data_IF_666138354780
#
_entry.id   IF_666138354780
#
_cell.length_a   1.000
_cell.length_b   1.000
_cell.length_c   1.000
_cell.angle_alpha   90.00
_cell.angle_beta   90.00
_cell.angle_gamma   90.00
#
_symmetry.space_group_name_H-M   'P 1'
#
loop_
_entity.id
_entity.type
_entity.pdbx_description
1 polymer ?
#
# COMPACT_ATOMS: atom_id res chain seq x y z
N UNK A 1 23.22 -7.62 2.86
CA UNK A 1 23.22 -6.47 2.63
C UNK A 1 21.18 -6.07 2.46
N UNK A 2 20.96 -5.21 2.84
CA UNK A 2 19.93 -4.44 1.76
C UNK A 2 19.74 -3.83 0.84
N UNK A 3 19.57 -4.25 -0.43
CA UNK A 3 19.99 -4.71 -1.45
C UNK A 3 18.58 -2.97 -2.07
N UNK A 4 17.45 -3.27 -1.62
CA UNK A 4 16.80 -1.83 -1.65
C UNK A 4 16.82 -0.43 -1.21
N UNK A 5 17.44 -0.66 -0.10
CA UNK A 5 18.02 0.26 0.46
C UNK A 5 19.23 0.81 0.37
N UNK A 6 19.61 0.34 -0.12
CA UNK A 6 21.02 0.58 -1.09
C UNK A 6 20.73 1.46 -2.19
N UNK A 7 19.92 0.75 -2.87
CA UNK A 7 19.07 1.57 -4.44
C UNK A 7 18.49 2.98 -3.92
N UNK A 8 17.88 2.94 -2.98
CA UNK A 8 17.04 4.46 -3.02
C UNK A 8 18.33 4.79 -2.10
N UNK A 9 18.96 4.92 -1.49
CA UNK A 9 20.33 5.46 -0.69
C UNK A 9 20.98 5.89 -2.32
N UNK A 10 21.38 5.40 -3.05
CA UNK A 10 21.98 6.08 -4.44
C UNK A 10 21.06 6.85 -5.33
N UNK A 11 19.64 6.66 -5.66
CA UNK A 11 19.09 7.64 -6.06
C UNK A 11 18.18 8.75 -5.05
N UNK A 12 18.94 9.11 -4.17
CA UNK A 12 17.88 10.01 -3.03
C UNK A 12 17.83 11.05 -2.98
N UNK A 13 17.02 11.95 -3.16
CA UNK A 13 16.50 13.14 -3.36
C UNK A 13 15.51 13.71 -2.65
N UNK A 14 15.03 14.99 -2.56
CA UNK A 14 13.97 15.38 -2.14
C UNK A 14 12.25 15.06 -2.16
N UNK A 15 12.26 14.19 -3.16
CA UNK A 15 11.21 13.77 -3.93
C UNK A 15 11.01 12.31 -2.53
N UNK A 16 12.29 11.59 -2.99
CA UNK A 16 12.23 9.86 -2.00
C UNK A 16 12.10 9.93 -0.75
N UNK A 17 11.37 9.37 -0.43
CA UNK A 17 11.06 8.72 1.10
C UNK A 17 9.59 8.79 1.49
N UNK A 18 8.72 8.83 0.79
CA UNK A 18 7.18 8.21 0.88
C UNK A 18 6.66 7.65 0.03
N UNK A 19 5.32 7.15 0.21
CA UNK A 19 4.64 6.31 -0.14
C UNK A 19 4.42 6.81 -2.05
N UNK A 20 4.81 8.39 -2.40
CA UNK A 20 5.25 8.93 -3.51
C UNK A 20 5.87 10.10 -3.26
N UNK A 21 6.07 10.82 -4.66
CA UNK A 21 6.43 12.08 -4.50
C UNK A 21 5.28 13.14 -4.69
N UNK A 22 5.70 13.94 -3.82
CA UNK A 22 4.57 15.21 -3.77
C UNK A 22 5.48 16.55 -4.57
N UNK A 23 4.49 17.09 -5.73
CA UNK A 23 4.93 18.02 -7.06
C UNK A 23 4.03 18.97 -6.65
N UNK A 24 4.82 20.07 -6.58
CA UNK A 24 3.59 21.33 -6.80
C UNK A 24 3.26 21.90 -8.33
N UNK A 25 2.34 22.32 -8.34
CA UNK A 25 1.75 22.47 -9.68
C UNK A 25 1.00 24.19 -9.49
N UNK A 26 0.87 24.34 -10.09
CA UNK A 26 0.00 26.06 -10.62
C UNK A 26 -1.52 25.57 -9.67
N UNK A 27 -2.21 24.75 -9.93
CA UNK A 27 -3.29 24.64 -9.52
C UNK A 27 -3.24 23.51 -8.59
N UNK A 28 -2.60 23.47 -7.77
CA UNK A 28 -2.71 22.67 -6.24
C UNK A 28 -1.37 21.62 -6.50
N UNK A 29 -1.33 20.48 -5.65
CA UNK A 29 -0.09 19.77 -5.73
C UNK A 29 -0.63 18.28 -5.93
N UNK A 30 -0.02 17.50 -6.59
CA UNK A 30 -0.01 16.02 -7.07
C UNK A 30 1.15 15.11 -6.23
N UNK A 31 0.28 13.67 -6.13
CA UNK A 31 1.06 12.61 -5.65
C UNK A 31 1.09 11.94 -7.05
N UNK A 32 2.65 11.57 -7.36
CA UNK A 32 3.38 10.34 -8.50
C UNK A 32 3.47 9.17 -7.41
N UNK A 33 2.83 8.50 -7.65
CA UNK A 33 3.80 6.39 -7.20
C UNK A 33 3.86 5.95 -8.29
N UNK A 34 4.54 5.00 -8.00
CA UNK A 34 4.71 3.91 -8.72
C UNK A 34 5.39 2.72 -8.26
N UNK A 35 4.67 1.06 -8.32
CA UNK A 35 4.80 -0.10 -8.02
C UNK A 35 5.37 -0.83 -9.61
N UNK A 36 5.72 -1.73 -8.96
CA UNK A 36 5.70 -2.79 -10.10
C UNK A 36 5.56 -4.20 -9.10
N UNK A 37 4.68 -4.96 -9.84
CA UNK A 37 3.63 -6.65 -10.18
C UNK A 37 4.25 -7.45 -11.12
N UNK A 38 4.73 -8.35 -10.72
CA UNK A 38 5.71 -9.39 -11.11
C UNK A 38 5.44 -11.05 -10.92
N UNK A 39 5.50 -11.66 -11.88
CA UNK A 39 5.31 -12.75 -12.13
C UNK A 39 6.71 -13.40 -11.26
N UNK A 40 6.30 -14.52 -10.55
CA UNK A 40 8.13 -15.03 -9.53
C UNK A 40 8.04 -14.17 -8.01
N UNK A 41 7.60 -13.21 -8.26
CA UNK A 41 8.05 -11.82 -6.87
C UNK A 41 6.43 -12.33 -6.31
N UNK A 42 5.35 -11.46 -6.83
CA UNK A 42 4.18 -10.90 -6.06
C UNK A 42 3.33 -12.09 -6.31
N UNK A 43 3.28 -13.38 -7.17
CA UNK A 43 2.65 -14.37 -7.37
C UNK A 43 3.37 -15.39 -8.35
N UNK A 44 2.95 -16.67 -8.40
CA UNK A 44 3.45 -17.47 -9.40
C UNK A 44 2.24 -18.34 -10.23
N UNK A 45 3.02 -18.51 -11.46
CA UNK A 45 1.96 -19.00 -12.29
C UNK A 45 0.77 -19.99 -12.03
N UNK A 46 -0.06 -19.59 -12.10
CA UNK A 46 -1.61 -20.21 -12.14
C UNK A 46 -2.13 -20.20 -10.53
N UNK A 47 -1.84 -18.98 -9.93
CA UNK A 47 -2.23 -18.32 -8.66
C UNK A 47 -3.14 -17.61 -8.58
N UNK A 48 -3.03 -17.02 -9.98
CA UNK A 48 -4.40 -15.63 -10.05
C UNK A 48 -4.60 -15.70 -11.95
N UNK A 49 -5.55 -15.52 -11.77
CA UNK A 49 -6.23 -15.26 -13.08
C UNK A 49 -5.70 -13.91 -13.69
N UNK A 50 -5.35 -13.57 -15.27
CA UNK A 50 -5.12 -12.68 -15.69
C UNK A 50 -6.00 -11.41 -15.05
N UNK A 51 -7.32 -11.62 -14.97
CA UNK A 51 -8.07 -10.40 -14.22
C UNK A 51 -7.73 -9.75 -13.10
N UNK A 52 -7.26 -11.17 -12.04
CA UNK A 52 -7.34 -11.16 -10.66
C UNK A 52 -5.58 -10.08 -10.85
N UNK A 53 -4.97 -10.38 -11.76
CA UNK A 53 -3.06 -10.14 -11.97
C UNK A 53 -3.37 -8.91 -11.72
N UNK A 54 -4.26 -8.28 -12.65
CA UNK A 54 -4.22 -6.82 -13.05
C UNK A 54 -5.07 -5.92 -12.06
N UNK A 55 -6.51 -6.84 -11.63
CA UNK A 55 -7.02 -5.68 -10.43
C UNK A 55 -6.17 -5.98 -9.15
N UNK A 56 -5.41 -6.20 -8.85
CA UNK A 56 -4.44 -6.27 -7.94
C UNK A 56 -3.03 -5.74 -8.06
N UNK A 57 -3.22 -5.85 -8.87
CA UNK A 57 -1.67 -4.58 -9.60
C UNK A 57 -2.10 -3.08 -9.46
N UNK A 58 -3.37 -2.96 -9.89
CA UNK A 58 -4.08 -1.42 -9.75
C UNK A 58 -4.17 -1.17 -8.50
N UNK A 59 -4.51 -2.04 -7.93
CA UNK A 59 -5.09 -1.62 -6.19
C UNK A 59 -4.20 -1.12 -5.03
N UNK A 60 -2.66 -1.91 -5.47
CA UNK A 60 -1.49 -1.99 -4.62
C UNK A 60 -0.98 -0.46 -4.72
N UNK A 61 -0.62 -0.23 -6.31
CA UNK A 61 -0.60 1.35 -6.37
C UNK A 61 -1.34 2.67 -5.81
N UNK A 62 -3.09 2.29 -6.18
CA UNK A 62 -3.67 3.08 -5.78
C UNK A 62 -3.39 3.19 -3.80
N UNK A 63 -3.03 2.51 -3.36
CA UNK A 63 -2.90 1.83 -1.65
C UNK A 63 -2.26 3.84 -1.80
N UNK A 64 -0.68 3.80 -1.72
CA UNK A 64 0.50 4.93 -2.04
C UNK A 64 -0.76 5.62 -1.80
N UNK A 65 -0.84 6.10 -3.22
CA UNK A 65 -1.91 7.63 -2.92
C UNK A 65 -3.14 7.78 -2.26
N UNK A 66 -3.91 6.74 -1.72
CA UNK A 66 -4.73 6.59 -0.67
C UNK A 66 -3.53 6.74 0.88
N UNK A 67 -2.95 6.64 0.82
CA UNK A 67 -1.59 6.53 2.59
C UNK A 67 -1.57 7.70 2.66
N UNK A 68 -1.18 8.47 1.15
CA UNK A 68 -0.90 10.09 1.49
C UNK A 68 -1.79 11.03 1.24
N UNK A 69 -3.43 11.07 1.02
CA UNK A 69 -4.60 11.24 1.10
C UNK A 69 -4.61 12.55 -0.09
N UNK A 70 -4.27 11.33 -1.09
CA UNK A 70 -4.14 11.82 -2.60
C UNK A 70 -5.09 11.09 -3.04
N UNK A 71 -6.07 11.87 -4.14
CA UNK A 71 -6.99 11.24 -4.62
C UNK A 71 -6.66 10.40 -6.57
N UNK A 72 -6.78 9.19 -6.64
CA UNK A 72 -6.02 9.15 -7.76
C UNK A 72 -6.98 9.17 -8.90
N UNK A 73 -6.66 9.96 -10.17
CA UNK A 73 -7.11 10.42 -11.36
C UNK A 73 -6.32 9.51 -12.53
N UNK A 74 -4.90 9.71 -12.60
CA UNK A 74 -4.84 8.91 -14.22
C UNK A 74 -3.82 7.75 -13.80
N UNK A 75 -3.88 7.09 -14.78
CA UNK A 75 -2.44 6.12 -14.57
C UNK A 75 -1.83 5.90 -15.70
N UNK A 76 -0.75 4.87 -15.94
CA UNK A 76 0.26 4.83 -16.47
C UNK A 76 0.66 3.55 -16.62
N UNK A 77 0.12 2.66 -17.77
CA UNK A 77 0.81 0.99 -17.41
C UNK A 77 1.86 0.91 -18.59
N UNK A 78 2.90 -0.01 -17.89
CA UNK A 78 4.01 -0.60 -18.40
C UNK A 78 3.49 -2.10 -18.73
N UNK A 79 3.47 -2.60 -19.59
CA UNK A 79 3.21 -3.88 -19.86
C UNK A 79 4.18 -5.09 -20.10
N UNK A 80 5.01 -6.18 -19.27
CA UNK A 80 5.89 -6.87 -20.03
C UNK A 80 4.72 -8.21 -19.67
N UNK A 81 4.84 -8.77 -21.10
CA UNK A 81 3.71 -10.12 -21.32
C UNK A 81 4.63 -11.30 -22.37
N UNK A 82 4.24 -12.44 -21.81
CA UNK A 82 4.50 -13.77 -22.63
C UNK A 82 4.32 -13.78 -24.11
N UNK A 83 5.42 -13.95 -25.21
CA UNK A 83 5.00 -13.81 -26.29
C UNK A 83 3.25 -14.61 -26.90
N UNK A 84 3.01 -15.43 -25.57
CA UNK A 84 2.54 -16.82 -26.02
C UNK A 84 1.04 -16.37 -25.37
N UNK A 85 0.96 -14.82 -24.82
CA UNK A 85 -0.10 -14.22 -23.82
C UNK A 85 -1.59 -14.00 -25.23
N UNK A 86 -2.54 -14.94 -25.22
CA UNK A 86 -3.77 -14.66 -25.87
C UNK A 86 -4.22 -13.65 -25.84
N UNK A 87 -5.28 -13.50 -27.07
CA UNK A 87 -6.27 -12.33 -26.93
C UNK A 87 -7.36 -12.09 -25.56
N UNK A 88 -7.86 -13.75 -25.60
CA UNK A 88 -8.64 -13.62 -24.37
C UNK A 88 -7.94 -13.10 -22.88
N UNK A 89 -6.66 -13.49 -22.43
CA UNK A 89 -5.93 -13.15 -21.35
C UNK A 89 -5.85 -11.49 -21.49
N UNK A 90 -5.36 -10.80 -22.67
CA UNK A 90 -5.45 -9.33 -22.93
C UNK A 90 -6.82 -8.66 -22.32
N UNK A 91 -8.04 -9.88 -23.03
CA UNK A 91 -9.38 -8.73 -22.77
C UNK A 91 -9.65 -9.09 -21.24
N UNK A 92 -9.08 -9.80 -20.17
CA UNK A 92 -8.92 -10.76 -19.06
C UNK A 92 -8.43 -9.84 -18.35
N UNK A 93 -7.06 -9.15 -18.68
CA UNK A 93 -6.18 -8.30 -18.34
C UNK A 93 -6.84 -7.13 -17.96
N UNK A 94 -7.14 -6.73 -19.44
CA UNK A 94 -7.55 -5.39 -19.67
C UNK A 94 -9.08 -5.09 -18.79
N UNK A 95 -10.24 -5.94 -18.52
CA UNK A 95 -11.15 -5.98 -17.63
C UNK A 95 -10.64 -6.13 -15.94
N UNK A 96 -9.83 -6.28 -15.92
CA UNK A 96 -9.07 -6.65 -14.22
C UNK A 96 -9.00 -4.86 -13.72
N UNK A 97 -7.92 -4.53 -14.70
CA UNK A 97 -7.88 -2.62 -14.89
C UNK A 97 -8.97 -1.80 -15.07
N UNK A 98 -9.69 -2.29 -15.99
CA UNK A 98 -11.64 -1.14 -16.03
C UNK A 98 -12.30 -1.20 -14.67
N UNK A 99 -12.20 -2.59 -14.73
CA UNK A 99 -12.71 -2.57 -12.91
C UNK A 99 -12.93 -1.95 -12.00
N UNK A 100 -11.34 -1.95 -11.48
CA UNK A 100 -10.66 -0.87 -10.61
C UNK A 100 -10.86 0.59 -11.27
N UNK A 101 -10.54 0.84 -12.27
CA UNK A 101 -10.46 1.94 -12.53
C UNK A 101 -11.76 2.44 -12.43
N UNK A 102 -12.87 2.15 -12.92
CA UNK A 102 -14.60 2.60 -12.97
C UNK A 102 -14.63 2.34 -11.05
N UNK A 103 -14.35 1.89 -10.31
CA UNK A 103 -14.39 2.23 -8.79
C UNK A 103 -14.26 2.91 -8.25
N UNK A 104 -12.98 3.45 -9.15
CA UNK A 104 -11.84 4.49 -7.91
C UNK A 104 -11.82 5.91 -9.12
N UNK A 105 -12.57 6.18 -9.68
CA UNK A 105 -12.97 7.04 -11.07
C UNK A 105 -11.07 7.36 -11.94
N UNK A 106 -10.33 6.41 -12.04
CA UNK A 106 -8.88 6.56 -12.38
C UNK A 106 -9.68 6.05 -13.89
N UNK A 107 -8.30 7.01 -14.67
CA UNK A 107 -8.24 7.10 -16.20
C UNK A 107 -6.84 6.34 -16.43
N UNK A 108 -6.59 5.45 -17.50
CA UNK A 108 -5.49 5.23 -17.85
C UNK A 108 -5.63 6.00 -19.26
N UNK A 109 -4.22 6.58 -19.62
CA UNK A 109 -3.98 7.59 -20.20
C UNK A 109 -3.06 7.29 -21.27
N UNK A 110 -2.39 6.49 -21.00
CA UNK A 110 -1.32 5.93 -21.75
C UNK A 110 -0.21 4.67 -21.11
N UNK A 111 0.77 4.25 -21.91
CA UNK A 111 1.56 3.48 -21.23
C UNK A 111 2.65 2.81 -22.46
N UNK A 112 3.00 1.62 -22.08
CA UNK A 112 3.88 0.86 -22.96
C UNK A 112 3.79 -0.54 -22.98
N UNK A 113 3.94 -1.31 -23.82
CA UNK A 113 4.26 -2.72 -24.10
C UNK A 113 5.37 -3.67 -24.57
N UNK A 114 5.72 -4.44 -24.24
CA UNK A 114 6.94 -5.40 -24.25
C UNK A 114 6.71 -6.78 -24.22
N UNK A 115 7.58 -7.17 -25.17
CA UNK A 115 7.84 -9.21 -25.08
C UNK A 115 8.31 -9.14 -23.52
N UNK A 116 7.70 -10.21 -23.02
CA UNK A 116 8.56 -10.68 -21.91
C UNK A 116 8.46 -12.21 -21.70
N UNK A 117 9.41 -12.41 -20.52
CA UNK A 117 9.55 -14.26 -20.38
C UNK A 117 8.13 -14.21 -19.38
N UNK A 118 7.85 -13.44 -18.52
CA UNK A 118 7.21 -13.16 -17.25
C UNK A 118 5.85 -12.22 -17.50
N UNK A 119 5.30 -12.26 -16.61
CA UNK A 119 4.24 -11.74 -16.90
C UNK A 119 5.12 -10.08 -15.60
N UNK A 120 5.27 -8.89 -16.12
CA UNK A 120 5.69 -7.58 -15.50
C UNK A 120 4.55 -6.69 -15.85
N UNK A 121 4.06 -6.31 -14.74
CA UNK A 121 3.41 -5.11 -14.67
C UNK A 121 3.73 -3.81 -14.13
N UNK A 122 3.87 -2.78 -14.83
CA UNK A 122 4.06 -1.32 -14.22
C UNK A 122 3.71 -0.31 -13.87
N UNK A 123 2.87 -0.15 -12.68
CA UNK A 123 1.37 0.91 -12.88
C UNK A 123 2.30 2.38 -12.42
N UNK A 124 1.98 3.06 -13.14
CA UNK A 124 2.03 4.43 -12.27
C UNK A 124 0.81 5.55 -11.90
N UNK A 125 0.60 6.14 -10.95
CA UNK A 125 -0.62 6.59 -10.49
C UNK A 125 -0.14 7.73 -10.39
N UNK A 126 -1.11 8.96 -10.59
CA UNK A 126 -1.00 10.25 -10.68
C UNK A 126 -2.33 10.93 -10.14
N UNK A 127 -2.08 11.49 -8.48
CA UNK A 127 -3.40 11.71 -7.90
C UNK A 127 -3.09 13.11 -7.55
N UNK A 128 -4.40 13.70 -7.10
CA UNK A 128 -4.63 14.78 -6.74
C UNK A 128 -4.24 14.91 -5.05
N UNK A 129 -3.27 15.83 -4.72
CA UNK A 129 -3.73 16.06 -3.10
C UNK A 129 -5.00 16.37 -2.54
N UNK A 130 -5.72 15.56 -1.48
CA UNK A 130 -6.81 16.25 -1.14
C UNK A 130 -6.35 17.04 0.21
N UNK A 131 -6.16 17.84 0.06
CA UNK A 131 -5.48 19.14 1.20
C UNK A 131 -4.04 18.89 1.24
N UNK A 132 -3.73 18.62 2.67
CA UNK A 132 -2.60 18.30 2.97
C UNK A 132 -1.95 16.64 2.98
N UNK A 133 -0.94 16.65 1.93
CA UNK A 133 -0.42 15.59 2.32
C UNK A 133 -0.01 14.98 3.67
N UNK A 134 -0.38 13.37 3.86
CA UNK A 134 -0.02 12.86 5.07
C UNK A 134 1.48 12.11 4.89
N UNK A 135 2.29 12.08 5.30
CA UNK A 135 3.96 11.54 4.92
C UNK A 135 4.66 10.51 6.32
N UNK A 136 5.25 9.92 6.22
CA UNK A 136 5.42 8.96 6.77
C UNK A 136 6.74 9.60 8.09
N UNK A 137 6.84 11.28 7.63
CA UNK A 137 7.65 11.70 8.48
C UNK A 137 6.95 12.74 9.77
N UNK A 138 5.96 12.84 10.02
CA UNK A 138 4.64 13.17 10.85
C UNK A 138 4.38 12.88 12.21
N UNK A 139 5.07 11.96 12.53
CA UNK A 139 4.80 11.01 13.75
C UNK A 139 5.10 11.88 15.02
N UNK A 140 4.44 11.94 16.16
CA UNK A 140 4.86 12.74 17.14
C UNK A 140 4.69 12.41 18.85
N UNK A 141 5.86 12.56 19.58
CA UNK A 141 6.11 11.88 20.31
C UNK A 141 4.91 12.03 21.43
N UNK A 142 3.86 10.89 21.93
CA UNK A 142 2.97 10.95 22.43
C UNK A 142 1.26 9.97 21.22
N UNK A 143 1.38 9.95 20.03
CA UNK A 143 0.75 10.08 19.35
C UNK A 143 0.22 8.43 19.22
N UNK A 144 -1.20 7.81 19.26
CA UNK A 144 -1.28 6.99 19.32
C UNK A 144 -0.93 5.84 17.85
N UNK A 145 -0.74 4.67 17.81
CA UNK A 145 -0.52 4.03 16.44
C UNK A 145 -1.50 3.41 16.69
N UNK A 146 -2.24 3.24 15.07
CA UNK A 146 -3.43 2.18 14.59
C UNK A 146 -2.51 1.92 13.26
N UNK A 147 -3.86 0.97 12.97
CA UNK A 147 -3.60 0.17 11.66
C UNK A 147 -5.33 0.24 11.36
N UNK A 148 -5.81 0.08 9.76
CA UNK A 148 -7.16 0.01 9.62
C UNK A 148 -6.99 -1.73 9.46
N UNK A 149 -8.40 -1.92 9.35
CA UNK A 149 -8.86 -3.58 8.91
C UNK A 149 -8.10 -4.59 9.83
N UNK A 150 -7.81 -5.52 9.30
CA UNK A 150 -7.60 -6.91 9.51
C UNK A 150 -5.83 -7.54 9.39
N UNK A 151 -5.18 -7.57 9.55
CA UNK A 151 -4.16 -7.88 9.57
C UNK A 151 -3.61 -9.58 9.52
N UNK A 152 -3.13 -10.35 8.36
CA UNK A 152 -2.69 -11.95 8.51
C UNK A 152 -3.35 -12.77 7.22
N UNK A 153 -4.00 -11.73 6.79
CA UNK A 153 -5.18 -12.27 5.44
C UNK A 153 -4.06 -12.50 4.73
N UNK A 154 -3.22 -11.50 3.84
CA UNK A 154 -2.59 -11.93 2.69
C UNK A 154 -1.65 -13.16 3.04
N UNK A 155 -1.13 -12.70 4.17
CA UNK A 155 0.23 -14.27 4.28
C UNK A 155 -0.67 -15.44 4.89
N UNK A 156 -1.77 -15.87 5.25
CA UNK A 156 -2.56 -16.73 5.36
C UNK A 156 -2.85 -17.60 3.46
N UNK A 157 -3.52 -16.87 2.99
CA UNK A 157 -3.49 -17.06 1.83
C UNK A 157 -2.13 -16.87 0.67
N UNK A 158 -1.08 -16.25 0.87
CA UNK A 158 0.13 -17.17 0.56
C UNK A 158 0.54 -18.52 0.66
N UNK A 159 0.61 -18.84 2.26
CA UNK A 159 0.74 -19.86 2.54
C UNK A 159 0.41 -20.92 2.20
N UNK A 160 -1.48 -20.69 2.33
CA UNK A 160 -2.28 -21.88 1.23
C UNK A 160 -2.24 -22.22 -0.08
N UNK A 161 -1.73 -20.98 -0.81
CA UNK A 161 -1.38 -21.47 -1.97
C UNK A 161 0.18 -21.92 -2.34
N UNK A 162 1.03 -21.55 -1.06
CA UNK A 162 2.79 -22.38 -1.48
C UNK A 162 2.02 -23.69 -1.12
N UNK A 163 1.08 -23.85 -0.33
CA UNK A 163 1.13 -25.56 0.02
C UNK A 163 -0.20 -26.54 -0.77
N UNK A 164 -0.20 -25.24 -2.26
CA UNK A 164 -0.86 -26.46 -3.33
C UNK A 164 -2.18 -26.60 -2.82
N UNK A 165 -2.93 -25.34 -1.96
CA UNK A 165 -4.50 -25.11 -1.83
C UNK A 165 -4.76 -23.84 -2.66
N UNK A 166 -6.02 -23.31 -2.59
CA UNK A 166 -6.68 -22.51 -3.15
C UNK A 166 -7.35 -21.39 -1.90
N UNK A 167 -7.11 -20.45 -2.96
CA UNK A 167 -8.29 -19.14 -1.77
C UNK A 167 -8.85 -18.48 -2.80
N UNK A 168 -10.18 -17.79 -2.38
CA UNK A 168 -11.23 -17.11 -2.58
C UNK A 168 -11.08 -15.98 -3.61
N UNK A 169 -11.74 -15.55 -4.66
CA UNK A 169 -11.37 -14.69 -5.16
C UNK A 169 -12.11 -13.34 -4.80
N UNK A 170 -12.38 -13.22 -3.44
CA UNK A 170 -12.45 -12.00 -2.33
C UNK A 170 -10.88 -12.41 -1.54
N UNK A 171 -10.43 -12.99 -1.46
CA UNK A 171 -9.15 -13.15 -0.36
C UNK A 171 -8.35 -12.24 -0.16
N UNK A 172 -8.01 -11.83 1.15
CA UNK A 172 -7.15 -10.72 1.07
C UNK A 172 -5.89 -10.53 0.29
N UNK A 173 -5.76 -11.77 0.30
CA UNK A 173 -4.09 -12.16 -0.84
C UNK A 173 -4.48 -11.66 -2.63
N UNK A 174 -5.49 -12.21 -2.68
CA UNK A 174 -6.06 -11.53 -4.06
C UNK A 174 -6.58 -10.58 -4.66
N UNK A 175 -7.25 -9.72 -3.47
CA UNK A 175 -7.97 -8.54 -3.42
C UNK A 175 -7.77 -7.56 -2.18
N UNK A 176 -6.97 -6.66 -2.29
CA UNK A 176 -6.69 -5.97 -0.85
C UNK A 176 -8.04 -5.21 -0.77
N UNK A 177 -8.24 -4.35 -0.11
CA UNK A 177 -9.32 -3.81 0.27
C UNK A 177 -9.23 -2.30 0.48
N UNK A 178 -8.86 -1.30 0.59
CA UNK A 178 -8.75 -0.14 0.28
C UNK A 178 -9.62 0.84 1.64
N UNK A 179 -9.14 1.46 2.67
CA UNK A 179 -9.58 2.40 3.14
C UNK A 179 -9.73 3.64 2.74
N UNK A 180 -9.41 4.43 1.83
CA UNK A 180 -9.96 5.10 0.91
C UNK A 180 -10.90 6.48 2.03
N UNK A 181 -12.55 5.91 1.88
CA UNK A 181 -13.23 6.73 2.59
C UNK A 181 -13.09 7.20 3.99
N UNK A 182 -12.47 6.11 4.70
CA UNK A 182 -12.11 6.24 6.01
C UNK A 182 -11.30 7.38 6.13
N UNK A 183 -9.74 7.01 5.13
CA UNK A 183 -8.47 7.77 5.56
C UNK A 183 -8.88 9.11 5.08
N UNK A 184 -9.40 9.67 4.00
CA UNK A 184 -10.12 10.77 3.73
C UNK A 184 -10.39 11.76 4.37
N UNK A 185 -11.30 10.92 5.10
CA UNK A 185 -12.50 11.72 6.06
C UNK A 185 -11.76 12.35 7.62
N UNK A 186 -10.67 11.36 7.38
CA UNK A 186 -9.99 11.18 9.24
C UNK A 186 -8.28 11.67 8.79
N UNK A 187 -7.83 12.62 7.85
CA UNK A 187 -6.78 13.24 7.24
C UNK A 187 -6.36 13.97 8.26
N UNK A 188 -7.25 14.81 8.30
CA UNK A 188 -6.90 16.34 8.86
C UNK A 188 -6.54 16.19 10.45
N UNK A 189 -6.58 14.52 11.00
CA UNK A 189 -6.56 14.08 12.27
C UNK A 189 -5.15 13.23 12.17
N UNK A 190 -5.11 12.96 11.53
CA UNK A 190 -3.27 12.34 11.05
C UNK A 190 -1.84 12.88 11.09
N UNK A 191 -1.29 12.02 11.89
CA UNK A 191 0.01 13.44 11.70
C UNK A 191 1.01 12.63 10.70
N UNK A 192 0.87 11.14 10.81
CA UNK A 192 2.20 10.02 9.65
C UNK A 192 0.90 9.19 8.93
N UNK A 193 1.02 8.51 8.49
CA UNK A 193 0.75 7.17 8.00
C UNK A 193 1.64 6.99 6.41
N UNK A 194 1.42 5.70 6.40
CA UNK A 194 1.58 4.79 4.94
C UNK A 194 0.87 3.01 5.14
N UNK A 195 0.64 2.77 3.53
CA UNK A 195 0.32 1.46 4.00
C UNK A 195 1.13 0.64 4.39
N UNK A 196 0.42 -0.75 4.76
CA UNK A 196 0.85 -1.86 5.36
C UNK A 196 1.45 -2.95 4.01
N UNK A 197 2.19 -2.92 3.63
CA UNK A 197 2.72 -3.71 2.27
C UNK A 197 3.67 -4.35 2.78
N UNK A 198 4.95 -4.42 3.54
CA UNK A 198 5.99 -5.38 3.85
C UNK A 198 5.57 -6.04 5.25
N UNK A 199 5.07 -5.61 5.74
CA UNK A 199 4.24 -5.91 7.28
C UNK A 199 4.54 -4.71 8.49
N UNK A 200 3.55 -5.07 8.93
CA UNK A 200 3.00 -3.79 10.21
C UNK A 200 4.54 -3.69 11.14
N UNK A 201 5.45 -4.67 11.10
CA UNK A 201 6.67 -4.57 12.15
C UNK A 201 7.58 -3.84 11.12
N UNK A 202 8.01 -4.23 9.95
CA UNK A 202 8.57 -3.16 8.90
C UNK A 202 8.33 -1.87 8.63
N UNK A 203 6.87 -1.63 8.38
CA UNK A 203 6.15 -0.54 7.94
C UNK A 203 6.50 0.72 9.27
N UNK A 204 5.84 -0.02 10.79
CA UNK A 204 6.16 0.81 12.11
C UNK A 204 7.48 0.94 12.00
N UNK A 205 8.92 0.62 11.61
CA UNK A 205 10.27 0.85 11.59
C UNK A 205 10.31 1.85 10.41
N UNK A 206 9.57 2.04 9.61
CA UNK A 206 10.03 2.55 8.65
C UNK A 206 9.59 4.13 8.48
N UNK A 207 8.03 3.97 9.00
CA UNK A 207 7.73 5.28 10.03
C UNK A 207 8.31 5.95 11.20
N UNK A 208 8.87 5.49 11.79
CA UNK A 208 9.37 5.74 13.27
C UNK A 208 10.92 6.27 12.56
N UNK A 209 11.35 5.64 11.91
CA UNK A 209 12.69 6.23 11.21
C UNK A 209 12.79 7.58 10.67
N UNK A 210 11.51 7.08 9.78
CA UNK A 210 11.34 9.04 9.44
C UNK A 210 10.75 9.91 9.93
N UNK A 211 10.27 9.45 10.98
CA UNK A 211 9.54 10.29 11.89
C UNK A 211 10.72 11.09 13.17
N UNK A 212 12.05 10.33 12.98
CA UNK A 212 13.08 10.23 14.34
C UNK A 212 12.48 9.76 15.61
N UNK A 213 11.61 8.77 15.58
CA UNK A 213 10.93 8.31 16.91
C UNK A 213 10.94 7.00 17.10
N UNK A 214 10.49 6.30 18.62
CA UNK A 214 10.50 5.46 18.65
C UNK A 214 8.46 4.71 18.81
N UNK A 215 8.59 3.91 18.80
CA UNK A 215 6.80 3.61 19.26
C UNK A 215 7.17 2.15 20.59
N UNK A 216 6.09 2.23 21.53
CA UNK A 216 6.29 1.03 22.79
C UNK A 216 4.42 0.36 22.13
N UNK A 217 4.61 -0.92 22.10
CA UNK A 217 3.08 -1.85 22.36
C UNK A 217 2.42 -0.94 23.55
N UNK A 218 1.43 -1.31 23.33
CA UNK A 218 0.18 -1.37 24.44
C UNK A 218 -0.84 -2.37 23.61
N UNK A 219 -0.52 -3.14 22.86
CA UNK A 219 -1.77 -4.41 22.64
C UNK A 219 -0.31 -5.38 22.10
N UNK A 220 -0.39 -6.30 22.33
CA UNK A 220 0.00 -7.82 22.00
C UNK A 220 -0.29 -8.54 20.84
N UNK A 221 0.66 -7.58 19.85
CA UNK A 221 -0.26 -8.70 18.38
C UNK A 221 0.70 -10.04 18.34
N UNK A 222 -0.28 -10.93 17.00
CA UNK A 222 0.57 -12.03 16.65
C UNK A 222 1.69 -12.16 15.73
N UNK A 223 2.79 -12.78 15.82
CA UNK A 223 3.84 -12.71 14.57
C UNK A 223 3.22 -12.79 13.10
N UNK A 224 1.86 -13.00 12.95
CA UNK A 224 1.18 -13.24 11.95
C UNK A 224 0.82 -11.97 11.12
N UNK A 225 0.09 -10.78 12.44
CA UNK A 225 -0.20 -10.25 12.13
C UNK A 225 0.78 -8.90 12.06
N UNK A 226 2.13 -9.07 12.54
CA UNK A 226 3.57 -8.25 12.60
C UNK A 226 3.69 -8.28 11.26
N UNK A 227 4.15 -9.60 10.60
CA UNK A 227 4.93 -10.61 9.61
C UNK A 227 4.24 -10.41 8.05
N UNK A 228 2.94 -10.20 7.79
CA UNK A 228 2.20 -10.10 7.22
C UNK A 228 2.59 -9.05 5.95
N UNK A 229 3.08 -9.10 5.11
CA UNK A 229 2.95 -8.06 3.92
C UNK A 229 1.41 -8.29 3.01
N UNK A 230 1.68 -7.07 1.87
CA UNK A 230 0.48 -7.24 0.99
C UNK A 230 -0.65 -7.56 1.77
N UNK A 231 -0.67 -6.81 2.97
CA UNK A 231 -2.22 -6.05 3.48
C UNK A 231 -2.96 -5.38 2.74
N UNK A 232 -1.93 -4.25 2.66
CA UNK A 232 -2.25 -2.75 2.08
C UNK A 232 -3.84 -1.94 2.94
N UNK A 233 -3.46 -2.66 4.34
CA UNK A 233 -3.78 -1.76 5.12
C UNK A 233 -3.78 -0.15 5.57
N UNK A 234 -4.05 1.05 6.07
CA UNK A 234 -3.28 1.90 6.07
C UNK A 234 -2.86 1.85 7.92
N UNK A 235 -1.15 1.92 7.88
CA UNK A 235 -0.27 2.07 9.36
C UNK A 235 -0.48 3.76 9.37
N UNK A 236 -1.45 4.44 10.72
CA UNK A 236 -1.45 5.99 10.77
C UNK A 236 -1.14 5.96 12.35
N UNK A 237 -0.49 7.19 12.50
CA UNK A 237 -0.55 7.98 14.03
C UNK A 237 -1.65 9.17 14.35
N UNK A 238 -1.47 9.22 15.28
CA UNK A 238 -2.67 10.66 15.57
C UNK A 238 -2.67 10.87 17.27
N UNK A 239 -2.78 12.62 17.54
CA UNK A 239 -2.88 13.06 18.05
C UNK A 239 -3.98 11.93 19.34
N UNK A 240 -3.62 11.64 20.92
CA UNK A 240 -4.40 10.93 21.74
C UNK A 240 -5.94 11.82 21.97
N UNK A 241 -5.66 13.52 22.06
CA UNK A 241 -7.08 14.56 21.48
C UNK A 241 -8.23 13.81 20.49
N UNK A 242 -7.73 13.33 19.14
CA UNK A 242 -8.64 13.13 18.40
C UNK A 242 -9.05 11.75 18.20
N UNK A 243 -8.72 10.69 19.42
CA UNK A 243 -9.16 9.10 19.43
C UNK A 243 -10.87 9.21 19.05
N UNK A 244 -11.71 9.97 19.88
CA UNK A 244 -13.19 10.70 19.87
C UNK A 244 -13.32 10.25 18.41
N UNK A 245 -12.63 11.51 17.72
CA UNK A 245 -13.17 11.64 16.39
C UNK A 245 -13.02 10.38 15.52
N UNK A 246 -11.26 10.22 15.47
CA UNK A 246 -11.20 8.92 14.78
C UNK A 246 -12.22 7.59 14.79
N UNK A 247 -12.47 7.43 15.94
CA UNK A 247 -13.37 6.29 16.24
C UNK A 247 -14.57 6.28 15.95
N UNK A 248 -15.11 7.80 16.20
CA UNK A 248 -16.52 7.89 15.18
C UNK A 248 -16.49 7.81 13.74
N UNK A 249 -15.55 8.37 12.67
CA UNK A 249 -15.40 8.32 11.72
C UNK A 249 -15.13 6.90 11.35
N UNK A 250 -14.23 6.10 11.76
CA UNK A 250 -14.07 4.57 11.33
C UNK A 250 -15.46 4.06 11.43
N UNK A 251 -16.37 4.36 12.53
CA UNK A 251 -17.48 3.71 12.80
C UNK A 251 -18.62 4.26 11.54
N UNK A 252 -18.79 5.24 11.19
CA UNK A 252 -19.48 5.73 9.36
C UNK A 252 -18.81 5.21 8.27
N UNK A 253 -17.13 5.24 8.51
CA UNK A 253 -17.25 4.32 7.48
C UNK A 253 -17.21 3.00 7.29
N UNK A 254 -17.39 2.32 8.51
CA UNK A 254 -17.31 0.65 8.41
C UNK A 254 -15.95 0.23 8.74
N UNK A 255 -14.73 1.21 9.01
CA UNK A 255 -13.90 0.90 8.64
C UNK A 255 -13.51 0.82 10.41
N UNK A 256 -12.75 -0.69 10.22
CA UNK A 256 -12.08 -1.43 11.73
C UNK A 256 -10.82 -0.95 11.69
N UNK A 257 -10.78 -0.46 13.22
CA UNK A 257 -9.15 0.02 13.79
C UNK A 257 -8.89 -0.36 15.53
N UNK A 258 -7.66 -0.73 14.81
CA UNK A 258 -6.73 -1.29 15.85
C UNK A 258 -5.48 -0.50 16.52
N UNK A 259 -6.11 0.52 17.63
CA UNK A 259 -4.86 1.32 18.32
C UNK A 259 -3.95 -0.02 19.05
N UNK A 260 -2.68 0.13 18.73
CA UNK A 260 -1.90 -0.88 19.54
C UNK A 260 -0.39 -0.41 20.00
N UNK A 261 0.13 0.70 19.21
CA UNK A 261 1.21 1.17 20.03
C UNK A 261 0.71 2.50 20.44
N UNK A 262 2.12 3.20 21.05
CA UNK A 262 1.96 4.51 21.19
C UNK A 262 3.47 5.29 21.10
N UNK A 263 3.58 6.49 20.43
CA UNK A 263 4.71 7.24 19.36
C UNK A 263 5.87 7.65 21.10
N UNK A 264 7.13 7.38 21.04
CA UNK A 264 8.15 7.43 22.24
C UNK A 264 9.05 8.20 21.63
N UNK A 265 10.00 8.96 22.58
CA UNK A 265 11.43 9.15 22.27
C UNK A 265 12.30 8.03 21.96
N UNK A 266 13.31 8.25 20.80
CA UNK A 266 14.22 7.38 20.96
C UNK A 266 14.06 6.56 19.23
N UNK A 267 14.75 5.31 19.16
CA UNK A 267 14.70 4.53 17.86
C UNK A 267 13.43 3.40 18.08
N UNK A 268 12.76 3.11 16.94
CA UNK A 268 12.07 2.04 17.16
C UNK A 268 12.71 0.81 15.64
N UNK A 269 13.00 -0.31 16.65
CA UNK A 269 13.70 -1.41 15.79
C UNK A 269 12.92 -3.01 15.54
N UNK A 270 12.56 -2.76 14.36
CA UNK A 270 12.16 -4.21 14.00
C UNK A 270 12.91 -5.35 14.09
N UNK A 271 12.71 -6.82 14.20
CA UNK A 271 12.89 -8.23 13.77
C UNK A 271 12.47 -8.86 12.43
N UNK A 272 11.07 -7.86 11.90
CA UNK A 272 10.68 -8.25 10.74
C UNK A 272 11.53 -8.27 9.74
N UNK A 273 11.60 -9.41 8.52
CA UNK A 273 12.49 -9.62 7.80
C UNK A 273 11.98 -8.93 6.28
N UNK A 274 12.49 -8.20 5.79
CA UNK A 274 12.45 -7.38 4.00
C UNK A 274 11.85 -9.24 3.10
N UNK A 275 11.12 -9.30 2.74
CA UNK A 275 10.41 -10.24 1.79
C UNK A 275 10.97 -10.00 0.31
N UNK A 276 11.14 -8.35 -0.23
CA UNK A 276 10.86 -8.52 -1.10
C UNK A 276 12.47 -8.97 -2.25
N UNK A 277 13.79 -8.86 -1.31
CA UNK A 277 15.10 -9.43 -1.67
C UNK A 277 15.64 -10.01 -1.12
#
# INVERSE_FOLDING_TARGET
MDKERLIIDKFSNSFIGDDGAVVAHERGSWVYSKDLFCEGTHFLAGWLSMEEIARKAMLVNLSDAVAMNAEPKFALLGLGLPKKTSAAQISALRKGFADVCDEYGVTIIGGDTIGSDKILLSVTIISQLRGKAVLRSGAKNGDLVAFTGELGGSLKGLRTLLNGGRVASNSRFKRPVLKDNFFYAAADKINAAMDVSDGLGADLAKLCAQSRCGAKFSKRLSKRELNSGEEYEILFTFSPKNRAKILSLARKTRTKITIFAKITKGKFKSNARNYHF
#
